data_IF_468580674169
#
_entry.id   IF_468580674169
#
_cell.length_a   1.000
_cell.length_b   1.000
_cell.length_c   1.000
_cell.angle_alpha   90.00
_cell.angle_beta   90.00
_cell.angle_gamma   90.00
#
_symmetry.space_group_name_H-M   'P 1'
#
loop_
_entity.id
_entity.type
_entity.pdbx_description
1 polymer ?
#
# COMPACT_ATOMS: atom_id res chain seq x y z
N UNK A 1 4.20 -17.11 -11.94
CA UNK A 1 4.17 -15.79 -10.83
C UNK A 1 2.36 -15.83 -11.10
N UNK A 2 2.07 -15.67 -9.83
CA UNK A 2 0.64 -15.39 -9.76
C UNK A 2 0.19 -14.31 -10.62
N UNK A 3 -1.29 -14.33 -10.61
CA UNK A 3 -1.78 -13.30 -11.72
C UNK A 3 -2.16 -11.87 -10.05
N UNK A 4 -1.77 -10.99 -10.64
CA UNK A 4 -2.40 -9.92 -9.59
C UNK A 4 -3.39 -9.37 -9.67
N UNK A 5 -4.98 -9.27 -8.69
CA UNK A 5 -5.58 -8.17 -8.53
C UNK A 5 -5.58 -7.13 -7.63
N UNK A 6 -5.16 -5.91 -8.47
CA UNK A 6 -5.08 -4.46 -7.57
C UNK A 6 -6.86 -4.09 -6.81
N UNK A 7 -6.56 -3.69 -5.56
CA UNK A 7 -7.21 -3.61 -4.45
C UNK A 7 -6.98 -1.75 -4.37
N UNK A 8 -7.56 -1.07 -5.01
CA UNK A 8 -6.68 0.33 -4.79
C UNK A 8 -7.70 1.26 -3.72
N UNK A 9 -6.91 1.72 -2.55
CA UNK A 9 -7.85 2.78 -1.70
C UNK A 9 -6.80 4.05 -1.58
N UNK A 10 -7.75 5.07 -1.45
CA UNK A 10 -7.41 6.56 -1.54
C UNK A 10 -7.07 6.89 -0.10
N UNK A 11 -5.98 7.58 0.10
CA UNK A 11 -5.46 7.84 1.06
C UNK A 11 -5.83 9.49 1.41
N UNK A 12 -6.36 9.58 2.54
CA UNK A 12 -7.35 11.28 2.81
C UNK A 12 -6.96 11.46 4.69
N UNK A 13 -6.67 12.97 5.25
CA UNK A 13 -6.56 13.64 6.25
C UNK A 13 -7.76 12.98 7.24
N UNK A 14 -9.09 12.36 6.49
CA UNK A 14 -10.31 11.70 7.01
C UNK A 14 -10.53 10.36 7.09
N UNK A 15 -9.59 9.57 6.67
CA UNK A 15 -9.24 8.13 6.84
C UNK A 15 -9.43 7.67 8.10
N UNK A 16 -10.45 6.87 8.62
CA UNK A 16 -10.68 5.87 9.59
C UNK A 16 -9.74 4.37 10.04
N UNK A 17 -9.39 4.01 11.00
CA UNK A 17 -9.11 2.85 10.76
C UNK A 17 -9.85 1.76 10.36
N UNK A 18 -11.12 2.14 10.71
CA UNK A 18 -12.37 0.79 10.20
C UNK A 18 -12.63 1.12 8.38
N UNK A 19 -12.18 2.47 8.00
CA UNK A 19 -12.16 2.41 6.20
C UNK A 19 -10.97 1.56 5.79
N UNK A 20 -9.40 1.32 6.29
CA UNK A 20 -8.74 1.02 5.77
C UNK A 20 -9.19 -0.87 6.27
N UNK A 21 -9.32 -1.05 7.57
CA UNK A 21 -9.51 -2.61 7.31
C UNK A 21 -10.92 -3.06 6.49
N UNK A 22 -11.76 -2.60 5.91
CA UNK A 22 -12.74 -2.75 4.70
C UNK A 22 -12.00 -2.83 3.61
N UNK A 23 -10.82 -2.18 3.53
CA UNK A 23 -10.29 -3.14 2.12
C UNK A 23 -9.11 -3.63 2.38
N UNK A 24 -8.69 -4.46 3.44
CA UNK A 24 -8.30 -5.90 3.62
C UNK A 24 -9.32 -6.95 3.78
N UNK A 25 -10.34 -6.25 4.09
CA UNK A 25 -11.12 -7.49 4.15
C UNK A 25 -11.79 -7.58 2.86
N UNK A 26 -11.48 -6.81 1.64
CA UNK A 26 -12.06 -6.62 0.14
C UNK A 26 -11.14 -7.92 -0.05
N UNK A 27 -9.69 -7.55 0.12
CA UNK A 27 -8.66 -7.98 -0.39
C UNK A 27 -8.48 -9.64 -0.39
N UNK A 28 -8.81 -10.40 1.40
CA UNK A 28 -9.22 -10.95 1.23
C UNK A 28 -10.81 -12.11 0.96
N UNK A 29 -11.71 -11.24 0.49
CA UNK A 29 -12.85 -12.16 -0.50
C UNK A 29 -11.79 -12.90 -1.93
N UNK A 30 -10.88 -11.99 -2.54
CA UNK A 30 -10.14 -12.40 -3.65
C UNK A 30 -9.70 -13.90 -3.54
N UNK A 31 -9.08 -14.16 -2.43
CA UNK A 31 -8.72 -15.11 -2.17
C UNK A 31 -9.54 -16.38 -1.77
N UNK A 32 -10.33 -15.75 -1.16
CA UNK A 32 -11.59 -17.05 -0.73
C UNK A 32 -12.58 -17.52 -1.90
N UNK A 33 -12.18 -16.74 -3.06
CA UNK A 33 -13.19 -16.97 -4.45
C UNK A 33 -13.06 -18.01 -5.31
N UNK A 34 -11.84 -18.32 -5.80
CA UNK A 34 -11.17 -19.18 -6.38
C UNK A 34 -10.36 -19.92 -5.12
N UNK A 35 -10.36 -20.96 -4.94
CA UNK A 35 -9.15 -21.85 -4.85
C UNK A 35 -8.00 -22.49 -5.36
N UNK A 36 -7.48 -21.31 -6.29
CA UNK A 36 -5.98 -21.21 -6.65
C UNK A 36 -5.48 -20.35 -6.28
N UNK A 37 -4.26 -20.68 -6.18
CA UNK A 37 -2.59 -20.19 -5.92
C UNK A 37 -2.24 -19.29 -7.03
N UNK A 38 -3.46 -19.23 -7.49
CA UNK A 38 -2.70 -17.96 -8.95
C UNK A 38 -3.18 -17.07 -8.89
N UNK A 39 -3.98 -16.41 -7.70
CA UNK A 39 -4.13 -15.04 -7.68
C UNK A 39 -4.03 -14.65 -6.11
N UNK A 40 -3.24 -13.37 -6.26
CA UNK A 40 -2.62 -12.62 -5.33
C UNK A 40 -3.25 -11.25 -5.21
N UNK A 41 -4.33 -11.01 -4.12
CA UNK A 41 -4.67 -9.71 -4.25
C UNK A 41 -3.70 -8.75 -3.72
N UNK A 42 -3.48 -7.53 -4.45
CA UNK A 42 -2.27 -6.44 -3.86
C UNK A 42 -3.39 -5.02 -3.86
N UNK A 43 -3.36 -4.60 -2.56
CA UNK A 43 -3.22 -3.67 -1.86
C UNK A 43 -2.88 -2.77 -2.18
N UNK A 44 -2.82 -1.68 -3.08
CA UNK A 44 -2.85 -0.28 -3.60
C UNK A 44 -2.76 0.49 -3.60
N UNK A 45 -2.49 1.39 -2.29
CA UNK A 45 -2.80 2.56 -0.86
C UNK A 45 -2.09 4.06 -1.84
N UNK A 46 -2.85 4.67 -1.91
CA UNK A 46 -2.04 6.12 -2.41
C UNK A 46 -2.17 7.04 -1.90
N UNK A 47 -1.76 8.16 -1.86
CA UNK A 47 -1.30 8.81 -0.59
C UNK A 47 -1.11 8.68 0.97
N UNK A 48 -1.01 7.57 1.00
CA UNK A 48 -0.89 7.19 2.25
C UNK A 48 -0.29 8.02 3.10
N UNK A 49 0.53 8.63 2.85
CA UNK A 49 1.04 10.04 3.73
C UNK A 49 -0.06 10.67 4.17
N UNK A 50 -1.27 11.00 3.29
CA UNK A 50 -2.40 12.06 3.98
C UNK A 50 -2.73 11.63 4.72
N UNK A 51 -3.65 9.81 5.11
CA UNK A 51 -3.85 9.18 6.12
C UNK A 51 -3.19 9.11 7.51
N UNK A 52 -2.10 9.34 7.09
CA UNK A 52 -0.72 9.64 8.69
C UNK A 52 -1.06 10.92 9.30
N UNK A 53 -1.29 11.64 8.10
CA UNK A 53 -1.90 13.41 8.87
C UNK A 53 -3.05 13.15 9.40
N UNK A 54 -4.02 12.73 9.52
CA UNK A 54 -5.38 12.24 10.05
C UNK A 54 -5.38 11.60 11.67
N UNK A 55 -6.46 12.95 12.21
CA UNK A 55 -6.55 12.60 13.71
C UNK A 55 -6.78 11.31 14.04
N UNK A 56 -7.40 10.66 13.12
CA UNK A 56 -8.26 9.15 13.62
C UNK A 56 -6.76 7.94 13.61
N UNK A 57 -5.27 8.61 13.42
CA UNK A 57 -4.37 7.88 13.25
C UNK A 57 -4.49 6.14 13.33
N UNK A 58 -5.50 6.35 11.77
CA UNK A 58 -5.81 5.36 10.95
C UNK A 58 -4.88 4.17 10.60
N UNK A 59 -3.53 4.60 10.49
CA UNK A 59 -2.22 3.70 10.04
C UNK A 59 -1.94 2.43 11.33
N UNK A 60 -2.55 2.70 12.08
CA UNK A 60 -2.18 2.11 13.49
C UNK A 60 -2.13 0.94 13.18
N UNK A 61 -3.17 0.70 12.11
CA UNK A 61 -4.01 -1.02 11.80
C UNK A 61 -3.13 -1.84 11.13
N UNK A 62 -2.14 -0.81 10.51
CA UNK A 62 -0.99 -1.63 9.76
C UNK A 62 -0.15 -2.44 10.43
N UNK A 63 0.18 -2.21 11.31
CA UNK A 63 0.80 -2.96 12.31
C UNK A 63 0.46 -4.91 12.13
N UNK A 64 -1.00 -4.85 13.10
CA UNK A 64 -1.75 -6.16 12.94
C UNK A 64 -1.84 -6.80 11.17
N UNK A 65 -2.39 -6.13 10.68
CA UNK A 65 -2.67 -6.43 9.24
C UNK A 65 -1.32 -7.03 8.63
N UNK A 66 -0.44 -6.35 9.02
CA UNK A 66 0.64 -6.69 7.91
C UNK A 66 1.94 -7.41 8.88
N UNK A 67 1.38 -7.68 9.44
CA UNK A 67 1.82 -9.22 10.56
C UNK A 67 1.61 -10.27 9.82
N UNK A 68 2.68 -10.73 9.24
CA UNK A 68 2.55 -12.25 8.48
C UNK A 68 3.32 -13.85 8.93
N UNK A 69 2.79 -14.17 9.10
CA UNK A 69 3.09 -16.21 9.48
C UNK A 69 2.64 -16.50 8.31
N UNK A 70 1.52 -16.09 7.40
CA UNK A 70 1.54 -16.50 6.34
C UNK A 70 0.78 -15.42 4.88
N UNK A 71 1.78 -15.68 3.96
CA UNK A 71 1.03 -14.66 3.09
C UNK A 71 -0.02 -14.68 2.66
N UNK A 72 -1.07 -13.68 2.93
CA UNK A 72 -2.49 -13.89 2.28
C UNK A 72 -3.06 -12.53 1.29
N UNK A 73 -1.95 -11.48 1.25
CA UNK A 73 -1.91 -10.69 0.36
C UNK A 73 -0.71 -9.85 -0.22
N UNK A 74 -0.53 -9.00 -1.19
CA UNK A 74 0.10 -8.03 -1.27
C UNK A 74 -0.10 -6.49 -0.59
N UNK A 75 0.56 -5.74 -0.72
CA UNK A 75 0.68 -4.26 0.18
C UNK A 75 1.31 -3.27 -0.53
N UNK A 76 1.21 -2.23 -1.48
CA UNK A 76 1.73 -1.14 -1.74
C UNK A 76 1.52 -0.27 -1.08
N UNK A 77 2.18 1.10 -0.74
CA UNK A 77 2.03 2.43 0.00
C UNK A 77 2.75 3.37 -0.81
N UNK A 78 2.01 4.16 -1.68
CA UNK A 78 2.51 5.59 -2.43
C UNK A 78 2.62 6.62 -1.54
N UNK A 79 3.59 7.48 -1.15
CA UNK A 79 3.33 8.94 -0.55
C UNK A 79 4.00 9.50 -1.19
N UNK A 80 3.98 10.55 -1.28
CA UNK A 80 4.76 11.83 -1.81
C UNK A 80 5.64 12.58 -0.16
N UNK A 81 5.07 12.15 0.59
CA UNK A 81 5.64 12.25 2.12
C UNK A 81 6.39 11.21 3.12
N UNK A 82 7.39 11.19 3.37
CA UNK A 82 8.24 9.84 4.16
C UNK A 82 6.95 9.89 5.59
N UNK A 83 7.03 8.20 5.65
CA UNK A 83 5.47 7.72 6.98
C UNK A 83 6.96 7.99 7.98
N UNK A 84 5.77 7.66 9.30
CA UNK A 84 6.78 7.70 10.78
C UNK A 84 7.45 6.33 10.34
N UNK A 85 8.72 6.23 11.03
CA UNK A 85 9.62 4.42 10.80
C UNK A 85 8.68 3.65 11.48
N UNK A 86 7.78 3.95 12.85
CA UNK A 86 7.09 2.52 13.13
C UNK A 86 6.13 2.13 12.31
N UNK A 87 5.60 3.06 10.91
CA UNK A 87 4.29 2.18 10.18
C UNK A 87 5.39 1.75 9.09
N UNK A 88 6.44 2.10 8.63
CA UNK A 88 7.68 1.39 7.71
C UNK A 88 8.16 0.18 7.92
N UNK A 89 8.31 -0.11 9.50
CA UNK A 89 9.45 -1.53 9.64
C UNK A 89 9.16 -2.71 9.32
N UNK A 90 7.62 -2.72 8.39
CA UNK A 90 6.66 -4.08 8.10
C UNK A 90 7.02 -4.29 6.57
N UNK A 91 7.52 -2.99 5.73
CA UNK A 91 7.18 -2.99 4.10
C UNK A 91 8.85 -2.78 4.11
N UNK A 92 9.24 -2.76 2.90
CA UNK A 92 10.38 -2.35 1.72
C UNK A 92 10.15 -0.47 1.48
N UNK A 93 10.78 0.05 2.29
CA UNK A 93 10.82 1.24 2.07
C UNK A 93 11.38 1.87 1.05
N UNK A 94 11.11 1.88 -0.39
CA UNK A 94 11.84 3.02 -1.84
C UNK A 94 11.55 4.30 -1.57
N UNK A 95 12.42 5.23 -2.00
CA UNK A 95 12.60 6.45 -2.37
C UNK A 95 12.68 7.23 -3.78
N UNK A 96 12.33 7.75 -4.30
CA UNK A 96 12.18 8.24 -5.48
C UNK A 96 12.45 9.75 -5.91
N UNK A 97 13.82 10.15 -5.77
CA UNK A 97 14.00 11.48 -5.11
C UNK A 97 13.51 12.33 -6.76
N UNK A 98 13.48 13.55 -6.59
CA UNK A 98 13.56 14.25 -8.06
C UNK A 98 14.87 14.17 -9.34
N UNK A 99 14.70 13.61 -10.28
CA UNK A 99 15.18 13.30 -11.14
C UNK A 99 16.39 14.37 -11.66
N UNK A 100 17.63 14.07 -11.66
CA UNK A 100 18.40 14.42 -12.40
C UNK A 100 18.32 14.73 -13.99
N UNK A 101 19.50 16.16 -14.29
CA UNK A 101 19.40 16.59 -15.28
C UNK A 101 19.87 15.37 -16.66
N UNK A 102 20.27 14.21 -15.85
CA UNK A 102 20.94 13.22 -16.99
C UNK A 102 19.19 12.30 -17.39
N UNK A 103 18.86 11.95 -15.95
CA UNK A 103 17.46 11.31 -15.90
C UNK A 103 16.28 11.86 -16.85
N UNK A 104 16.28 13.16 -16.75
CA UNK A 104 15.60 14.50 -17.20
C UNK A 104 16.15 14.47 -18.81
N UNK A 105 17.08 14.10 -19.37
CA UNK A 105 17.88 14.11 -20.29
C UNK A 105 17.04 13.22 -21.31
N UNK A 106 17.68 11.52 -20.74
CA UNK A 106 17.22 10.39 -20.98
C UNK A 106 15.95 10.43 -21.35
N UNK A 107 14.73 10.80 -20.26
CA UNK A 107 13.20 10.35 -20.29
C UNK A 107 12.63 11.43 -21.98
N UNK A 108 13.38 12.84 -21.74
CA UNK A 108 12.50 13.55 -22.62
C UNK A 108 13.48 13.40 -24.16
N UNK A 109 14.41 12.76 -25.06
CA UNK A 109 14.60 12.19 -25.72
C UNK A 109 13.10 11.50 -26.61
N UNK A 110 12.00 11.34 -27.19
CA UNK A 110 11.57 11.00 -28.26
C UNK A 110 12.08 11.12 -29.67
#
# INVERSE_FOLDING_TARGET
LPELVAVSFQGSQNCTSESIIKVFKRALRYVGVRNDSEILPVIVFHEIGLAELSPHNPLKVLHAELEVDDCRYGFVGISNWRLDASKMNRALYLSTPDPDVADLQLTGVN
#
